data_IF_800261097536
#
_entry.id   IF_800261097536
#
_cell.length_a   1.000
_cell.length_b   1.000
_cell.length_c   1.000
_cell.angle_alpha   90.00
_cell.angle_beta   90.00
_cell.angle_gamma   90.00
#
_symmetry.space_group_name_H-M   'P 1'
#
loop_
_entity.id
_entity.type
_entity.pdbx_description
1 polymer ?
#
# COMPACT_ATOMS: atom_id res chain seq x y z
N UNK A 1 -1.59 16.46 25.35
CA UNK A 1 -1.20 15.68 24.73
C UNK A 1 -0.52 15.85 23.68
N UNK A 2 0.64 15.62 23.47
CA UNK A 2 1.41 16.39 22.17
C UNK A 2 0.80 15.74 20.78
N UNK A 3 0.12 16.65 20.11
CA UNK A 3 -0.68 16.60 18.91
C UNK A 3 0.37 16.45 17.53
N UNK A 4 1.38 15.60 17.81
CA UNK A 4 2.37 15.51 16.80
C UNK A 4 2.16 14.67 15.94
N UNK A 5 1.76 14.85 14.48
CA UNK A 5 1.86 14.15 13.12
C UNK A 5 2.82 13.63 13.33
N UNK A 6 3.16 12.09 12.89
CA UNK A 6 4.12 11.26 12.73
C UNK A 6 4.12 10.53 11.43
N UNK A 7 5.15 10.65 10.12
CA UNK A 7 5.33 10.67 8.67
C UNK A 7 6.29 9.04 8.89
N UNK A 8 5.63 7.71 9.32
CA UNK A 8 6.76 6.25 8.98
C UNK A 8 6.65 5.59 7.81
N UNK A 9 7.94 5.55 7.22
CA UNK A 9 8.43 4.55 5.96
C UNK A 9 8.59 3.55 6.29
N UNK A 10 7.84 2.52 5.56
CA UNK A 10 8.88 1.04 6.03
C UNK A 10 8.25 0.15 4.18
N UNK A 11 9.27 -0.65 4.12
CA UNK A 11 8.80 -1.90 3.15
C UNK A 11 7.91 -3.00 4.15
N UNK A 12 7.91 -3.13 5.34
CA UNK A 12 6.85 -3.78 6.00
C UNK A 12 5.57 -3.59 5.96
N UNK A 13 4.47 -4.17 5.42
CA UNK A 13 3.12 -3.70 5.89
C UNK A 13 3.14 -4.11 6.74
N UNK A 14 3.47 -5.38 7.51
CA UNK A 14 2.90 -5.85 8.76
C UNK A 14 3.34 -4.53 10.07
N UNK A 15 4.78 -4.28 9.93
CA UNK A 15 4.99 -3.12 10.66
C UNK A 15 4.15 -1.88 10.72
N UNK A 16 3.98 -1.69 9.08
CA UNK A 16 2.88 -0.63 9.50
C UNK A 16 1.23 -0.17 10.13
N UNK A 17 1.09 -1.91 10.20
CA UNK A 17 -0.14 -1.82 10.41
C UNK A 17 -0.24 -1.93 11.69
N UNK A 18 1.19 -1.91 12.89
CA UNK A 18 1.20 -2.55 14.11
C UNK A 18 1.09 -0.66 14.89
N UNK A 19 1.66 0.25 13.93
CA UNK A 19 1.72 1.60 14.39
C UNK A 19 1.45 2.98 13.56
N UNK A 20 0.46 2.66 12.53
CA UNK A 20 0.14 3.71 11.76
C UNK A 20 -1.49 3.83 12.20
N UNK A 21 -2.35 4.93 12.16
CA UNK A 21 -3.54 5.08 12.35
C UNK A 21 -4.53 4.65 10.66
N UNK A 22 -3.25 5.30 9.78
CA UNK A 22 -3.73 5.63 8.33
C UNK A 22 -1.96 4.61 7.38
N UNK A 23 -2.31 4.11 6.43
CA UNK A 23 -1.20 3.38 5.43
C UNK A 23 -1.53 3.93 3.67
N UNK A 24 -0.17 4.37 3.50
CA UNK A 24 -0.26 4.90 2.05
C UNK A 24 0.41 3.99 1.56
N UNK A 25 0.04 2.91 -0.21
CA UNK A 25 1.43 2.48 -0.37
C UNK A 25 1.43 3.12 -1.77
N UNK A 26 3.17 2.84 -2.38
CA UNK A 26 3.86 3.88 -3.10
C UNK A 26 3.73 2.97 -3.87
N UNK A 27 3.98 2.70 -5.28
CA UNK A 27 4.51 2.73 -6.48
C UNK A 27 4.35 3.33 -7.67
N UNK A 28 5.62 3.53 -8.13
CA UNK A 28 6.60 3.86 -8.82
C UNK A 28 6.23 5.17 -8.73
N UNK A 29 6.17 5.89 -8.13
CA UNK A 29 5.69 7.31 -7.37
C UNK A 29 4.85 7.93 -7.18
N UNK A 30 3.28 7.09 -7.55
CA UNK A 30 2.26 7.12 -7.57
C UNK A 30 1.58 6.55 -6.40
N UNK A 31 0.82 7.02 -5.60
CA UNK A 31 -0.08 6.34 -4.41
C UNK A 31 -1.46 5.63 -5.16
N UNK A 32 -1.31 4.03 -4.73
CA UNK A 32 -2.13 3.42 -5.79
C UNK A 32 -3.44 2.73 -4.32
N UNK A 33 -2.86 3.39 -2.81
CA UNK A 33 -4.21 3.06 -1.85
C UNK A 33 -3.68 3.95 -0.83
N UNK A 34 -4.90 4.17 0.17
CA UNK A 34 -4.63 5.03 0.98
C UNK A 34 -6.17 4.46 1.77
N UNK A 35 -5.90 4.07 3.48
CA UNK A 35 -6.98 3.56 3.85
C UNK A 35 -6.23 3.74 5.70
N UNK A 36 -7.34 3.28 6.12
CA UNK A 36 -6.95 2.37 7.81
C UNK A 36 -6.22 0.64 7.23
N UNK A 37 -5.52 0.66 8.42
CA UNK A 37 -4.78 -0.51 8.35
C UNK A 37 -5.78 -1.90 8.24
N UNK A 38 -7.10 -1.89 8.54
CA UNK A 38 -7.88 -2.73 8.74
C UNK A 38 -8.30 -2.60 7.49
N UNK A 39 -8.57 -1.92 6.26
CA UNK A 39 -8.88 -1.75 5.44
C UNK A 39 -7.91 -2.55 4.19
N UNK A 40 -6.79 -2.27 4.37
CA UNK A 40 -5.87 -2.93 3.87
C UNK A 40 -5.20 -4.44 4.17
N UNK A 41 -6.27 -5.20 3.00
CA UNK A 41 -6.29 -6.81 2.94
C UNK A 41 -4.99 -7.16 2.54
N UNK A 42 -4.47 -8.54 3.14
CA UNK A 42 -3.04 -8.95 3.01
C UNK A 42 -3.02 -10.21 1.61
N UNK A 43 -4.24 -9.68 1.26
CA UNK A 43 -3.77 -10.20 -0.44
C UNK A 43 -3.28 -9.75 -1.68
N UNK A 44 -2.16 -9.05 -1.19
CA UNK A 44 -1.06 -8.78 -1.92
C UNK A 44 -0.21 -10.08 -2.66
N UNK A 45 -0.48 -11.33 -2.23
CA UNK A 45 0.30 -12.12 -3.13
C UNK A 45 -0.92 -12.44 -4.47
N UNK A 46 -2.00 -11.77 -4.79
CA UNK A 46 -2.32 -11.89 -5.89
C UNK A 46 -1.87 -10.60 -7.07
N UNK A 47 -1.63 -9.82 -6.64
CA UNK A 47 -1.25 -8.14 -7.07
C UNK A 47 0.18 -8.28 -8.08
N UNK A 48 1.11 -9.39 -8.14
CA UNK A 48 2.04 -9.25 -9.34
C UNK A 48 1.83 -9.95 -10.48
N UNK A 49 0.66 -10.66 -10.17
CA UNK A 49 -0.26 -11.45 -11.94
C UNK A 49 -0.99 -10.86 -11.88
N UNK A 50 -1.99 -9.67 -11.57
CA UNK A 50 -3.17 -8.99 -12.04
C UNK A 50 -2.04 -8.17 -12.85
N UNK A 51 -1.36 -7.10 -12.24
CA UNK A 51 -0.58 -6.33 -13.05
C UNK A 51 0.28 -6.61 -14.14
N UNK A 52 0.93 -7.91 -14.34
CA UNK A 52 1.16 -8.45 -15.52
C UNK A 52 0.26 -8.69 -16.93
N UNK A 53 -0.82 -8.85 -16.24
CA UNK A 53 -2.07 -8.92 -17.12
C UNK A 53 -2.52 -7.79 -17.84
N UNK A 54 -2.34 -6.48 -16.99
CA UNK A 54 -2.65 -4.92 -17.56
C UNK A 54 -1.66 -4.42 -18.58
N UNK A 55 -0.70 -5.15 -18.38
CA UNK A 55 0.49 -4.83 -19.36
C UNK A 55 0.74 -5.52 -21.15
N UNK A 56 -0.41 -6.59 -20.86
CA UNK A 56 -0.34 -7.37 -22.08
C UNK A 56 -1.82 -7.01 -22.46
N UNK A 57 -2.75 -6.18 -22.30
CA UNK A 57 -3.77 -5.82 -23.52
C UNK A 57 -3.62 -4.16 -23.41
N UNK A 58 -2.38 -3.46 -23.62
CA UNK A 58 -2.45 -2.42 -24.05
C UNK A 58 -1.46 -2.05 -25.01
N UNK A 59 -1.00 -3.23 -25.55
CA UNK A 59 0.01 -3.49 -26.74
C UNK A 59 -0.54 -4.13 -27.95
N UNK A 60 -1.81 -3.89 -28.06
CA UNK A 60 -2.12 -4.24 -29.61
C UNK A 60 -3.16 -2.93 -30.09
#
# INVERSE_FOLDING_TARGET
>A
QLGITTLYVTHDITEAREVADRIAVILKGRIERIGKPEDLHTSFLTNSLIFLRDRQLNNV
#
